data_IF_538817614992
#
_entry.id   IF_538817614992
#
_cell.length_a   1.000
_cell.length_b   1.000
_cell.length_c   1.000
_cell.angle_alpha   90.00
_cell.angle_beta   90.00
_cell.angle_gamma   90.00
#
_symmetry.space_group_name_H-M   'P 1'
#
loop_
_entity.id
_entity.type
_entity.pdbx_description
1 polymer ?
#
# COMPACT_ATOMS: atom_id res chain seq x y z
N UNK A 1 20.03 -10.93 -1.37
CA UNK A 1 18.53 -11.68 -0.22
C UNK A 1 17.68 -12.50 -1.57
N UNK A 2 17.12 -13.54 -0.36
CA UNK A 2 16.10 -14.63 -0.65
C UNK A 2 15.12 -13.69 -1.42
N UNK A 3 15.17 -14.29 -2.73
CA UNK A 3 13.26 -13.88 -2.91
C UNK A 3 12.60 -14.23 -2.17
N UNK A 4 11.08 -13.86 -2.82
CA UNK A 4 9.65 -14.57 -2.05
C UNK A 4 9.78 -15.83 -2.19
N UNK A 5 9.81 -16.08 -3.65
CA UNK A 5 9.66 -17.98 -3.44
C UNK A 5 10.61 -18.64 -3.13
N UNK A 6 12.37 -18.28 -3.22
CA UNK A 6 13.25 -18.85 -2.13
C UNK A 6 12.87 -19.10 -1.00
N UNK A 7 12.31 -18.17 -0.39
CA UNK A 7 11.81 -17.98 1.56
C UNK A 7 10.63 -18.91 1.44
N UNK A 8 9.68 -18.77 0.56
CA UNK A 8 8.51 -19.79 0.62
C UNK A 8 9.12 -21.41 0.74
N UNK A 9 9.94 -21.54 -0.20
CA UNK A 9 10.18 -22.86 -0.57
C UNK A 9 11.25 -23.46 0.84
N UNK A 10 12.15 -22.58 1.01
CA UNK A 10 13.07 -22.65 2.50
C UNK A 10 12.53 -23.24 3.85
N UNK A 11 11.44 -22.32 3.97
CA UNK A 11 10.83 -22.42 5.39
C UNK A 11 9.73 -22.77 5.11
N UNK A 12 9.06 -23.57 4.16
CA UNK A 12 8.04 -24.28 3.84
C UNK A 12 6.58 -23.65 4.44
N UNK A 13 6.87 -22.71 4.41
CA UNK A 13 5.16 -21.84 4.58
C UNK A 13 4.23 -21.77 4.23
N UNK A 14 3.01 -21.70 5.40
CA UNK A 14 1.93 -22.43 4.97
C UNK A 14 1.23 -21.33 3.50
N UNK A 15 0.50 -22.14 2.83
CA UNK A 15 -0.33 -21.91 2.11
C UNK A 15 -1.16 -20.41 2.19
N UNK A 16 -2.20 -20.33 3.77
CA UNK A 16 -2.71 -19.54 3.55
C UNK A 16 -2.40 -18.09 4.02
N UNK A 17 -1.20 -17.98 4.25
CA UNK A 17 -0.85 -16.89 4.39
C UNK A 17 -0.15 -16.51 3.50
N UNK A 18 -0.22 -17.02 2.20
CA UNK A 18 0.11 -16.02 0.67
C UNK A 18 -1.30 -15.65 0.03
N UNK A 19 -1.05 -14.47 0.12
CA UNK A 19 -2.17 -13.89 -0.53
C UNK A 19 -1.10 -13.45 -2.10
N UNK A 20 -1.83 -13.53 -3.40
CA UNK A 20 -1.50 -12.87 -4.43
C UNK A 20 -1.99 -11.73 -4.52
N UNK A 21 -1.10 -10.88 -4.81
CA UNK A 21 -1.80 -9.27 -4.93
C UNK A 21 -1.73 -8.95 -6.45
N UNK A 22 -2.45 -8.31 -7.26
CA UNK A 22 -2.36 -7.51 -8.44
C UNK A 22 -2.85 -6.24 -8.70
N UNK A 23 -0.57 -5.70 -8.55
CA UNK A 23 -0.74 -4.19 -8.87
C UNK A 23 -1.39 -3.64 -10.20
N UNK A 24 -2.19 -2.31 -9.37
CA UNK A 24 -2.93 -1.87 -10.77
C UNK A 24 -1.64 -0.67 -11.00
N UNK A 25 -1.59 -0.19 -12.18
CA UNK A 25 -1.13 0.73 -12.99
C UNK A 25 -0.81 2.23 -12.56
N UNK A 26 -0.53 2.23 -11.07
CA UNK A 26 -0.84 3.39 -10.81
C UNK A 26 0.50 3.54 -9.65
N UNK A 27 1.89 2.94 -9.39
CA UNK A 27 2.54 2.68 -8.74
C UNK A 27 3.85 4.22 -9.31
N UNK A 28 4.28 4.59 -8.22
CA UNK A 28 5.44 5.34 -7.97
C UNK A 28 6.54 5.25 -7.94
N UNK A 29 7.94 5.90 -7.96
CA UNK A 29 8.95 5.27 -7.80
C UNK A 29 9.25 6.44 -7.34
N UNK A 30 9.75 7.84 -6.76
CA UNK A 30 10.86 8.85 -6.63
C UNK A 30 11.85 8.82 -7.23
N UNK A 31 12.61 7.64 -6.96
CA UNK A 31 14.35 7.54 -7.45
C UNK A 31 15.14 7.81 -6.26
N UNK A 32 14.52 8.25 -5.00
CA UNK A 32 15.42 8.43 -4.33
C UNK A 32 16.40 7.46 -3.69
N UNK A 33 17.53 8.25 -4.11
CA UNK A 33 18.94 6.72 -3.69
C UNK A 33 18.58 6.32 -2.26
N UNK A 34 18.34 6.93 -0.97
CA UNK A 34 18.37 5.92 -0.04
C UNK A 34 16.92 5.20 0.30
N UNK A 35 17.61 4.25 1.18
CA UNK A 35 16.83 3.32 1.37
C UNK A 35 15.43 3.44 2.04
N UNK A 36 14.48 3.03 1.84
CA UNK A 36 13.28 3.25 2.60
C UNK A 36 13.34 2.78 4.56
N UNK A 37 12.86 3.72 5.40
CA UNK A 37 13.00 2.78 6.82
C UNK A 37 12.09 2.50 7.38
N UNK A 38 10.63 2.82 6.60
CA UNK A 38 9.24 2.43 7.06
C UNK A 38 8.42 1.77 5.77
N UNK A 39 7.68 1.24 6.01
CA UNK A 39 6.27 0.58 4.85
C UNK A 39 5.37 0.90 6.02
N UNK A 40 4.54 1.48 5.09
CA UNK A 40 2.72 1.84 5.44
C UNK A 40 2.21 0.85 4.89
N UNK A 41 1.34 -0.28 5.48
CA UNK A 41 0.63 -1.04 4.91
C UNK A 41 -0.83 -1.60 5.24
N UNK A 42 -1.43 -1.05 4.16
CA UNK A 42 -3.28 -0.97 4.75
C UNK A 42 -3.63 -2.22 3.80
N UNK A 43 -4.58 -2.55 4.15
CA UNK A 43 -5.64 -3.65 3.63
C UNK A 43 -7.08 -2.64 4.06
N UNK A 44 -8.11 -3.41 2.70
CA UNK A 44 -8.73 -2.44 2.82
C UNK A 44 -10.01 -3.61 1.80
N UNK A 45 -11.20 -3.56 2.43
CA UNK A 45 -12.45 -4.26 1.58
C UNK A 45 -13.42 -2.82 1.18
N UNK A 46 -13.30 -3.23 -0.22
CA UNK A 46 -14.71 -2.24 -0.93
C UNK A 46 -16.02 -2.37 -0.21
N UNK A 47 -16.57 -1.45 0.28
CA UNK A 47 -18.20 -1.26 0.46
C UNK A 47 -18.15 -0.85 -0.58
N UNK A 48 -18.47 0.73 -1.22
CA UNK A 48 -19.54 1.68 -2.45
C UNK A 48 -18.67 1.78 -3.35
N UNK A 49 -17.34 1.37 -3.16
CA UNK A 49 -16.39 1.47 -4.52
C UNK A 49 -16.12 0.55 -5.20
N UNK A 50 -16.37 0.56 -6.68
CA UNK A 50 -15.55 -0.83 -7.43
C UNK A 50 -13.97 -0.95 -7.38
N UNK A 51 -13.45 -1.32 -7.51
CA UNK A 51 -12.25 -1.78 -8.02
C UNK A 51 -11.17 -0.68 -9.16
N UNK A 52 -11.78 0.15 -9.82
CA UNK A 52 -11.52 0.44 -11.08
C UNK A 52 -11.83 2.17 -10.25
N UNK A 53 -12.80 2.33 -9.42
CA UNK A 53 -12.69 3.66 -8.87
C UNK A 53 -11.89 4.02 -7.54
N UNK A 54 -11.89 2.62 -7.14
CA UNK A 54 -10.42 2.73 -6.17
C UNK A 54 -9.18 3.19 -6.68
N UNK A 55 -8.96 2.15 -8.02
CA UNK A 55 -7.54 2.67 -8.64
C UNK A 55 -7.60 4.72 -9.05
N UNK A 56 -8.50 4.81 -9.63
CA UNK A 56 -8.80 6.30 -9.91
C UNK A 56 -8.51 7.06 -8.90
N UNK A 57 -9.14 7.15 -7.84
CA UNK A 57 -8.50 7.53 -6.09
C UNK A 57 -7.18 7.67 -6.05
N UNK A 58 -6.99 6.41 -5.71
CA UNK A 58 -5.27 6.38 -5.61
C UNK A 58 -4.64 7.00 -6.16
N UNK A 59 -4.35 6.96 -7.66
CA UNK A 59 -4.21 7.48 -9.10
C UNK A 59 -4.19 9.05 -8.66
N UNK A 60 -5.22 9.57 -8.13
CA UNK A 60 -5.36 11.27 -7.91
C UNK A 60 -4.65 11.11 -6.90
N UNK A 61 -4.40 10.70 -6.02
CA UNK A 61 -3.49 11.08 -4.40
C UNK A 61 -2.20 11.22 -4.73
N UNK A 62 -1.72 10.40 -5.51
CA UNK A 62 -0.52 9.91 -5.54
C UNK A 62 0.95 11.26 -5.73
N UNK A 63 -0.08 12.34 -6.09
CA UNK A 63 0.77 13.51 -6.03
C UNK A 63 1.31 14.16 -4.43
N UNK A 64 -0.02 13.64 -3.73
CA UNK A 64 -0.05 14.19 -2.34
C UNK A 64 0.85 13.00 -1.49
N UNK A 65 0.87 11.94 -1.87
CA UNK A 65 1.87 10.76 -1.15
C UNK A 65 3.38 11.32 -1.62
N UNK A 66 3.63 11.80 -2.85
CA UNK A 66 4.79 11.69 -3.15
C UNK A 66 5.51 13.73 -3.00
N UNK A 67 4.65 14.62 -2.65
CA UNK A 67 4.96 16.20 -1.44
C UNK A 67 5.35 15.56 -0.88
N UNK A 68 4.64 14.83 0.04
CA UNK A 68 5.03 14.58 1.21
C UNK A 68 6.39 13.86 1.90
N UNK A 69 6.90 12.98 0.73
CA UNK A 69 7.73 12.08 1.47
C UNK A 69 8.16 10.40 1.26
N UNK A 70 6.96 10.12 0.67
CA UNK A 70 6.72 8.85 0.45
C UNK A 70 7.71 8.34 -0.80
N UNK A 71 8.02 7.33 -0.52
CA UNK A 71 9.55 7.09 -1.89
C UNK A 71 8.84 6.04 -3.11
N UNK A 72 7.93 5.30 -2.45
CA UNK A 72 7.54 4.09 -3.48
C UNK A 72 5.89 4.25 -2.77
N UNK A 73 5.09 3.75 -3.61
CA UNK A 73 3.54 3.38 -3.13
C UNK A 73 3.29 2.11 -4.18
N UNK A 74 3.15 1.47 -3.95
CA UNK A 74 2.06 0.40 -4.81
C UNK A 74 0.50 0.09 -4.66
N UNK A 75 -0.09 -0.19 -5.51
CA UNK A 75 -1.71 -0.53 -4.95
C UNK A 75 -2.12 -1.68 -5.73
N UNK A 76 -3.07 -2.26 -5.11
CA UNK A 76 -3.15 -3.69 -5.94
C UNK A 76 -4.39 -4.04 -5.12
N UNK A 77 -4.99 -5.34 -5.65
CA UNK A 77 -5.91 -6.14 -5.06
C UNK A 77 -5.69 -7.90 -5.09
N UNK A 78 -5.82 -8.18 -3.82
CA UNK A 78 -5.67 -9.46 -3.40
C UNK A 78 -6.70 -10.64 -4.34
N UNK A 79 -5.95 -11.29 -4.98
CA UNK A 79 -6.72 -11.97 -6.16
C UNK A 79 -6.61 -13.52 -5.92
N UNK A 80 -5.78 -14.26 -4.83
CA UNK A 80 -5.12 -15.43 -4.23
C UNK A 80 -5.74 -15.40 -2.26
N UNK A 81 -5.93 -16.32 -2.19
CA UNK A 81 -5.78 -16.62 -0.51
C UNK A 81 -7.03 -15.82 0.27
N UNK A 82 -6.73 -15.95 1.34
CA UNK A 82 -8.17 -15.88 2.49
C UNK A 82 -8.47 -14.38 2.31
N UNK A 83 -8.04 -13.72 1.89
CA UNK A 83 -7.91 -12.00 1.71
C UNK A 83 -8.48 -11.82 0.50
N UNK A 84 -9.34 -12.34 -0.33
CA UNK A 84 -9.14 -12.43 -2.05
C UNK A 84 -10.62 -11.17 -1.94
N UNK A 85 -10.20 -10.39 -2.71
CA UNK A 85 -10.87 -9.84 -3.12
C UNK A 85 -10.84 -8.18 -1.99
N UNK A 86 -9.60 -8.46 -1.35
CA UNK A 86 -9.36 -7.04 -0.44
C UNK A 86 -8.84 -6.41 -1.35
N UNK A 87 -7.92 -4.78 -0.90
CA UNK A 87 -6.97 -4.11 -1.71
C UNK A 87 -5.93 -4.00 -0.58
N UNK A 88 -4.79 -3.87 -1.04
CA UNK A 88 -3.08 -3.54 -0.37
C UNK A 88 -2.79 -2.47 -1.01
N UNK A 89 -2.56 -1.40 -0.16
CA UNK A 89 -1.58 -0.22 -0.52
C UNK A 89 -0.53 -0.39 0.48
N UNK A 90 0.50 -0.33 -0.01
CA UNK A 90 1.65 -0.13 0.73
C UNK A 90 2.74 0.80 -0.05
N UNK A 91 3.06 1.98 0.73
CA UNK A 91 3.65 3.19 0.64
C UNK A 91 5.12 2.97 1.93
N UNK A 92 5.94 3.34 1.01
CA UNK A 92 7.73 3.46 1.66
C UNK A 92 8.09 4.81 2.07
N UNK A 93 8.74 5.06 2.83
CA UNK A 93 9.01 6.14 3.80
C UNK A 93 10.38 6.18 4.46
N UNK A 94 11.19 7.21 4.53
CA UNK A 94 12.17 7.35 5.26
C UNK A 94 12.38 7.50 6.74
N UNK A 95 11.19 8.31 7.47
CA UNK A 95 10.87 8.88 8.58
C UNK A 95 9.35 8.20 8.93
N UNK A 96 9.17 8.44 10.17
CA UNK A 96 8.33 9.04 10.92
C UNK A 96 7.28 10.15 10.03
N UNK A 97 8.18 10.97 10.50
CA UNK A 97 8.20 12.54 10.36
C UNK A 97 6.95 12.31 8.33
N UNK A 98 7.87 11.83 7.77
CA UNK A 98 7.25 12.04 6.39
C UNK A 98 6.12 11.22 6.43
N UNK A 99 5.40 10.46 7.05
CA UNK A 99 4.31 9.45 7.21
C UNK A 99 3.59 10.94 7.78
N UNK A 100 3.33 10.81 8.84
CA UNK A 100 3.01 12.11 9.87
C UNK A 100 2.70 13.57 8.68
N UNK A 101 3.12 13.37 8.07
CA UNK A 101 3.24 14.64 6.78
C UNK A 101 2.21 14.50 5.90
N UNK A 102 2.29 13.37 5.11
CA UNK A 102 1.33 12.70 4.52
C UNK A 102 0.02 12.23 4.46
N UNK A 103 0.25 11.58 5.87
CA UNK A 103 -1.05 11.05 6.61
C UNK A 103 -2.41 12.54 6.91
N UNK A 104 -1.60 13.71 7.64
CA UNK A 104 -1.67 14.62 7.77
C UNK A 104 -2.57 15.43 6.36
N UNK A 105 -2.15 15.97 5.09
CA UNK A 105 -2.34 16.00 4.04
C UNK A 105 -3.65 15.36 3.69
N UNK A 106 -3.45 14.11 3.59
CA UNK A 106 -4.84 13.20 3.09
C UNK A 106 -6.03 13.66 3.32
N UNK A 107 -5.60 13.35 4.85
CA UNK A 107 -6.57 13.82 5.32
C UNK A 107 -7.63 15.21 4.56
N UNK A 108 -7.31 15.93 3.96
CA UNK A 108 -7.43 17.40 3.43
C UNK A 108 -8.00 17.16 1.93
N UNK A 109 -7.48 16.08 1.52
CA UNK A 109 -7.64 15.69 0.07
C UNK A 109 -9.14 15.24 -0.19
N UNK A 110 -9.57 15.54 -1.19
CA UNK A 110 -10.73 15.14 -1.02
C UNK A 110 -10.17 13.63 -2.40
N UNK A 111 -9.50 13.43 -3.06
CA UNK A 111 -10.00 12.06 -3.31
C UNK A 111 -9.34 10.54 -2.53
N UNK A 112 -8.86 11.26 -1.85
CA UNK A 112 -8.99 10.32 -0.45
C UNK A 112 -9.28 10.06 0.65
N UNK A 113 -9.92 11.13 0.87
CA UNK A 113 -11.59 11.33 1.41
C UNK A 113 -12.61 10.35 1.04
N UNK A 114 -12.67 10.52 -0.34
CA UNK A 114 -14.05 9.52 -0.77
C UNK A 114 -13.26 8.33 -0.60
N UNK A 115 -12.53 7.73 -1.32
CA UNK A 115 -11.57 6.77 -1.08
C UNK A 115 -11.77 6.01 0.34
N UNK A 116 -11.58 6.91 1.25
CA UNK A 116 -11.79 5.89 2.48
C UNK A 116 -13.16 5.78 3.11
N UNK A 117 -14.03 6.97 2.44
CA UNK A 117 -15.48 6.75 2.69
C UNK A 117 -16.26 5.44 2.08
N UNK A 118 -15.43 4.97 0.81
CA UNK A 118 -16.32 4.54 0.06
C UNK A 118 -15.28 2.62 0.43
N UNK A 119 -14.56 2.52 1.76
CA UNK A 119 -13.51 1.01 1.60
C UNK A 119 -14.09 1.12 3.75
N UNK A 120 -13.32 -0.35 3.61
CA UNK A 120 -13.59 -0.69 5.34
C UNK A 120 -12.27 -1.12 5.46
N UNK A 121 -11.29 -0.24 6.14
CA UNK A 121 -9.61 -0.66 6.54
C UNK A 121 -9.93 -1.61 7.37
N UNK A 122 -9.07 -2.54 6.93
CA UNK A 122 -9.12 -3.91 8.37
C UNK A 122 -7.79 -3.87 8.18
N UNK A 123 -6.77 -3.62 8.03
CA UNK A 123 -5.87 -3.29 8.57
C UNK A 123 -4.60 -1.84 8.43
N UNK A 124 -3.88 -1.51 9.20
CA UNK A 124 -2.83 -0.60 8.60
C UNK A 124 -1.56 -0.71 9.79
N UNK A 125 -0.54 -0.90 9.22
CA UNK A 125 0.62 -1.33 9.99
C UNK A 125 1.69 -0.34 9.44
N UNK A 126 2.37 -0.41 10.01
CA UNK A 126 4.02 0.67 10.57
C UNK A 126 5.11 -0.21 10.45
N UNK A 127 5.46 -0.75 9.49
CA UNK A 127 6.79 -2.04 9.50
C UNK A 127 7.67 -1.07 9.38
N UNK A 128 8.77 -1.11 10.56
CA UNK A 128 10.13 -0.29 10.54
C UNK A 128 11.14 -2.05 9.33
N UNK A 129 12.03 -1.14 8.74
CA UNK A 129 12.79 -2.18 7.67
C UNK A 129 14.18 -1.51 8.34
N UNK A 130 14.76 -2.95 8.46
CA UNK A 130 16.44 -3.53 8.70
C UNK A 130 16.98 -3.59 7.73
N UNK A 131 18.14 -2.36 6.82
CA UNK A 131 18.65 -2.29 6.07
C UNK A 131 20.56 -2.21 6.16
#
# INVERSE_FOLDING_TARGET
SASYASLLKDQNVQPYVRNIAKFAPVPFDNGLALPAKYLVFTRAKAVTLTAQEMTEKVAASTSVFAANGAQTLRFGQIITGNDIGQHLLGVSYQSMSAIEATYDALAQDTNFRQLTAGVEVNMRSIIQLYT
#
